data_IF_770125413810
#
_entry.id   IF_770125413810
#
_cell.length_a   1.000
_cell.length_b   1.000
_cell.length_c   1.000
_cell.angle_alpha   90.00
_cell.angle_beta   90.00
_cell.angle_gamma   90.00
#
_symmetry.space_group_name_H-M   'P 1'
#
loop_
_entity.id
_entity.type
_entity.pdbx_description
1 polymer ?
#
# COMPACT_ATOMS: atom_id res chain seq x y z
N UNK A 1 -5.60 -36.27 6.87
CA UNK A 1 -6.40 -36.60 5.62
C UNK A 1 -7.18 -35.05 5.07
N UNK A 2 -6.61 -34.68 4.06
CA UNK A 2 -7.51 -33.44 3.30
C UNK A 2 -8.54 -34.12 2.78
N UNK A 3 -9.92 -33.51 3.10
CA UNK A 3 -11.49 -33.78 2.45
C UNK A 3 -10.92 -34.27 0.84
N UNK A 4 -11.74 -35.57 0.58
CA UNK A 4 -11.79 -36.04 -0.73
C UNK A 4 -12.98 -35.28 -1.54
N UNK A 5 -13.39 -34.57 -1.08
CA UNK A 5 -14.63 -33.80 -2.24
C UNK A 5 -14.38 -32.53 -2.20
N UNK A 6 -14.50 -32.31 -3.63
CA UNK A 6 -14.77 -30.87 -4.30
C UNK A 6 -16.21 -29.90 -3.25
N UNK A 7 -15.72 -29.48 -2.65
CA UNK A 7 -16.61 -28.25 -2.10
C UNK A 7 -16.71 -27.31 -3.30
N UNK A 8 -17.98 -27.49 -4.26
CA UNK A 8 -18.12 -26.60 -5.28
C UNK A 8 -19.63 -25.43 -4.76
N UNK A 9 -19.30 -24.41 -4.90
CA UNK A 9 -20.54 -23.44 -4.42
C UNK A 9 -20.98 -23.14 -5.95
N UNK A 10 -22.30 -23.86 -5.60
CA UNK A 10 -23.15 -23.70 -6.82
C UNK A 10 -23.43 -22.62 -7.02
N UNK A 11 -23.48 -21.59 -7.85
CA UNK A 11 -23.59 -20.09 -8.75
C UNK A 11 -25.68 -20.23 -8.45
N UNK A 12 -25.80 -19.50 -7.67
CA UNK A 12 -27.23 -19.67 -7.38
C UNK A 12 -27.82 -18.21 -8.39
N UNK A 13 -29.10 -18.37 -8.77
CA UNK A 13 -29.80 -17.52 -10.14
C UNK A 13 -29.44 -15.64 -9.47
N UNK A 14 -28.87 -15.12 -8.47
CA UNK A 14 -28.70 -13.83 -7.76
C UNK A 14 -27.72 -13.80 -7.86
N UNK A 15 -26.64 -14.40 -7.71
CA UNK A 15 -25.44 -14.64 -7.91
C UNK A 15 -24.46 -14.35 -9.21
N UNK A 16 -25.60 -15.39 -10.36
CA UNK A 16 -25.25 -15.25 -11.49
C UNK A 16 -25.08 -13.81 -12.25
N UNK A 17 -26.59 -12.96 -11.57
CA UNK A 17 -27.51 -12.21 -11.90
C UNK A 17 -26.68 -10.91 -11.88
N UNK A 18 -25.75 -10.86 -10.61
CA UNK A 18 -25.00 -9.59 -9.76
C UNK A 18 -23.69 -9.77 -10.76
N UNK A 19 -22.90 -11.33 -10.82
CA UNK A 19 -21.93 -11.29 -11.74
C UNK A 19 -22.34 -11.02 -12.96
N UNK A 20 -23.56 -10.95 -13.83
CA UNK A 20 -24.16 -10.67 -15.05
C UNK A 20 -24.25 -9.06 -15.10
N UNK A 21 -24.02 -8.13 -14.12
CA UNK A 21 -25.02 -6.85 -13.87
C UNK A 21 -23.32 -6.19 -13.46
N UNK A 22 -22.10 -6.70 -14.15
CA UNK A 22 -21.34 -5.47 -14.20
C UNK A 22 -21.48 -3.84 -14.65
N UNK A 23 -21.68 -2.79 -14.14
CA UNK A 23 -22.21 -1.93 -14.34
C UNK A 23 -21.03 -1.06 -15.48
N UNK A 24 -21.49 -0.76 -16.52
CA UNK A 24 -20.47 -0.05 -17.22
C UNK A 24 -20.76 1.15 -16.40
N UNK A 25 -19.33 1.70 -17.05
CA UNK A 25 -18.75 2.79 -16.34
C UNK A 25 -20.06 4.28 -17.09
N UNK A 26 -20.86 4.13 -16.18
CA UNK A 26 -22.02 5.57 -16.82
C UNK A 26 -21.45 6.48 -16.71
N UNK A 27 -21.37 7.01 -17.43
CA UNK A 27 -20.54 8.52 -17.76
C UNK A 27 -21.86 10.11 -16.47
N UNK A 28 -21.62 10.06 -15.56
CA UNK A 28 -22.27 11.19 -14.76
C UNK A 28 -22.33 12.60 -15.62
N UNK A 29 -23.67 12.60 -16.05
CA UNK A 29 -23.98 13.81 -17.12
C UNK A 29 -23.77 15.04 -16.32
N UNK A 30 -23.77 14.52 -15.24
CA UNK A 30 -23.64 15.84 -14.27
C UNK A 30 -21.94 16.36 -13.94
N UNK A 31 -21.29 15.29 -14.32
CA UNK A 31 -19.95 15.46 -14.20
C UNK A 31 -19.24 16.73 -14.56
N UNK A 32 -18.78 17.70 -13.77
CA UNK A 32 -18.07 19.07 -14.31
C UNK A 32 -17.12 18.90 -14.52
N UNK A 33 -15.82 19.49 -15.69
CA UNK A 33 -14.87 19.43 -15.93
C UNK A 33 -14.13 20.18 -14.34
N UNK A 34 -13.30 19.48 -14.07
CA UNK A 34 -12.66 19.98 -12.86
C UNK A 34 -11.83 21.59 -13.20
N UNK A 35 -12.47 22.33 -11.74
CA UNK A 35 -11.69 23.70 -12.06
C UNK A 35 -10.70 23.90 -11.92
N UNK A 36 -9.66 24.28 -12.28
CA UNK A 36 -8.32 24.71 -12.12
C UNK A 36 -7.62 25.83 -11.68
N UNK A 37 -7.62 26.26 -10.50
CA UNK A 37 -7.30 27.25 -9.87
C UNK A 37 -5.90 27.75 -10.04
N UNK A 38 -5.29 28.77 -10.96
CA UNK A 38 -3.86 29.13 -10.68
C UNK A 38 -3.82 30.33 -9.68
N UNK A 39 -4.05 29.62 -8.34
CA UNK A 39 -3.87 30.34 -7.00
C UNK A 39 -2.55 30.36 -6.72
N UNK A 40 -1.93 30.89 -5.78
CA UNK A 40 -0.85 31.24 -5.60
C UNK A 40 0.16 29.73 -5.06
N UNK A 41 1.14 29.73 -5.51
CA UNK A 41 1.90 28.19 -5.48
C UNK A 41 1.90 28.01 -4.19
N UNK A 42 1.50 26.89 -3.54
CA UNK A 42 1.86 26.48 -2.26
C UNK A 42 2.54 25.45 -2.46
N UNK A 43 3.22 25.01 -1.63
CA UNK A 43 4.10 23.99 -1.60
C UNK A 43 3.80 22.50 -0.54
N UNK A 44 3.33 21.54 -0.99
CA UNK A 44 2.94 20.16 -0.25
C UNK A 44 4.13 20.68 1.79
N UNK A 45 5.29 20.46 1.18
CA UNK A 45 5.84 21.39 2.71
C UNK A 45 5.31 22.49 3.42
N UNK A 46 4.37 22.91 3.03
CA UNK A 46 4.05 24.14 3.32
C UNK A 46 2.87 24.12 4.54
N UNK A 47 2.37 22.58 3.91
CA UNK A 47 0.94 21.78 4.81
C UNK A 47 1.32 20.97 6.21
N UNK A 48 2.58 21.06 5.99
CA UNK A 48 3.28 20.08 7.11
C UNK A 48 2.79 20.48 8.86
N UNK A 49 1.90 19.80 9.39
CA UNK A 49 0.89 19.63 10.71
C UNK A 49 -0.06 20.04 10.51
N UNK A 50 -0.89 20.62 9.39
CA UNK A 50 -2.03 21.27 9.25
C UNK A 50 -3.44 19.94 9.87
N UNK A 51 -4.32 20.03 10.15
CA UNK A 51 -4.85 18.83 9.79
C UNK A 51 -5.31 18.44 8.71
N UNK A 52 -5.94 17.19 8.53
CA UNK A 52 -7.18 16.99 7.23
C UNK A 52 -7.54 17.85 6.46
N UNK A 53 -8.73 18.43 7.30
CA UNK A 53 -9.36 19.06 6.90
C UNK A 53 -9.45 20.96 6.64
N UNK A 54 -8.33 21.33 6.57
CA UNK A 54 -7.23 22.31 6.26
C UNK A 54 -7.46 22.76 5.11
N UNK A 55 -7.89 24.18 4.52
CA UNK A 55 -8.79 24.43 3.73
C UNK A 55 -7.69 24.55 2.73
N UNK A 56 -6.23 24.73 2.86
CA UNK A 56 -4.90 25.08 2.37
C UNK A 56 -4.64 23.39 1.13
N UNK A 57 -5.00 22.86 1.64
CA UNK A 57 -5.02 21.24 0.79
C UNK A 57 -6.20 21.59 -0.45
N UNK A 58 -6.93 22.10 -0.36
CA UNK A 58 -7.79 22.42 -1.41
C UNK A 58 -7.05 23.28 -2.19
N UNK A 59 -6.67 24.47 -2.00
CA UNK A 59 -5.26 25.29 -2.60
C UNK A 59 -4.10 24.26 -3.33
N UNK A 60 -3.56 23.93 -2.71
CA UNK A 60 -2.83 22.97 -3.21
C UNK A 60 -3.23 21.95 -4.01
N UNK A 61 -4.36 21.20 -4.35
CA UNK A 61 -4.56 20.36 -5.12
C UNK A 61 -5.14 20.98 -6.07
N UNK A 62 -5.50 21.97 -5.68
CA UNK A 62 -5.93 22.97 -7.26
C UNK A 62 -4.69 23.98 -8.02
N UNK A 63 -3.79 23.33 -7.73
CA UNK A 63 -2.25 23.77 -8.60
C UNK A 63 -2.37 22.65 -9.78
N UNK A 64 -2.78 20.98 -9.41
CA UNK A 64 -2.14 20.46 -10.45
C UNK A 64 -3.29 20.35 -11.70
N UNK A 65 -2.96 20.49 -12.61
CA UNK A 65 -3.65 19.86 -14.38
C UNK A 65 -4.45 18.57 -14.03
N UNK A 66 -5.88 18.22 -14.73
CA UNK A 66 -5.97 16.90 -15.03
C UNK A 66 -5.14 15.84 -14.99
N UNK A 67 -4.18 16.10 -16.20
CA UNK A 67 -2.83 15.31 -16.26
C UNK A 67 -2.06 14.97 -15.57
N UNK A 68 -1.75 15.75 -14.61
CA UNK A 68 -0.69 15.95 -13.31
C UNK A 68 -1.77 14.51 -12.15
N UNK A 69 -2.95 15.15 -12.09
CA UNK A 69 -3.80 14.01 -11.06
C UNK A 69 -3.96 12.92 -11.62
N UNK A 70 -4.38 12.46 -12.48
CA UNK A 70 -4.08 11.46 -13.27
C UNK A 70 -3.16 10.81 -13.44
N UNK A 71 -1.62 11.63 -13.61
CA UNK A 71 -0.46 10.65 -13.64
C UNK A 71 -0.07 10.61 -12.08
N UNK A 72 -0.29 11.20 -11.14
CA UNK A 72 -0.03 10.92 -9.39
C UNK A 72 -0.85 9.73 -9.41
N UNK A 73 -2.34 9.21 -9.83
CA UNK A 73 -3.00 8.12 -9.57
C UNK A 73 -2.30 6.96 -10.21
N UNK A 74 -2.01 7.28 -11.55
CA UNK A 74 -1.98 5.87 -12.71
C UNK A 74 -0.73 5.74 -12.54
N UNK A 75 0.20 6.13 -11.70
CA UNK A 75 1.50 6.04 -11.94
C UNK A 75 2.49 5.59 -10.69
N UNK A 76 1.80 6.04 -9.72
CA UNK A 76 2.37 5.40 -8.00
C UNK A 76 2.35 3.83 -7.68
N UNK A 77 2.43 3.32 -8.69
CA UNK A 77 2.25 1.94 -7.92
C UNK A 77 3.46 1.19 -7.31
N UNK A 78 4.27 1.01 -7.17
CA UNK A 78 5.55 0.84 -5.89
C UNK A 78 6.11 2.02 -5.37
N UNK A 79 5.32 2.98 -4.90
CA UNK A 79 5.96 4.57 -4.58
C UNK A 79 5.20 5.61 -4.53
N UNK A 80 5.69 6.53 -4.79
CA UNK A 80 5.07 7.74 -5.45
C UNK A 80 5.52 8.90 -6.29
N UNK A 81 4.80 9.54 -7.67
CA UNK A 81 5.58 9.99 -8.91
C UNK A 81 6.37 11.64 -8.00
N UNK A 82 6.94 11.91 -8.36
CA UNK A 82 6.99 13.34 -7.77
C UNK A 82 6.62 14.66 -8.51
N UNK A 83 5.98 15.83 -8.66
CA UNK A 83 5.28 16.12 -9.17
C UNK A 83 5.74 18.08 -8.73
N UNK A 84 6.44 18.47 -9.72
CA UNK A 84 7.10 19.65 -9.40
C UNK A 84 6.42 20.68 -9.59
N UNK A 85 5.07 20.75 -9.65
CA UNK A 85 4.14 21.79 -9.00
C UNK A 85 3.39 22.10 -7.86
N UNK A 86 3.88 21.30 -7.00
CA UNK A 86 3.53 21.12 -5.63
C UNK A 86 4.55 20.73 -4.63
N UNK A 87 5.61 20.90 -5.17
CA UNK A 87 7.13 20.19 -4.81
C UNK A 87 6.95 18.29 -4.13
N UNK A 88 6.23 18.11 -4.46
CA UNK A 88 6.00 16.48 -4.35
C UNK A 88 7.41 16.01 -5.01
N UNK A 89 8.45 15.29 -3.91
CA UNK A 89 9.24 14.34 -3.89
C UNK A 89 9.01 13.02 -4.18
N UNK A 90 9.43 12.46 -5.48
CA UNK A 90 8.71 11.00 -5.40
C UNK A 90 9.34 9.96 -4.40
N UNK A 91 8.98 9.26 -4.09
CA UNK A 91 9.13 8.10 -3.05
C UNK A 91 9.23 6.56 -3.70
N UNK A 92 9.96 5.57 -3.17
CA UNK A 92 10.65 4.35 -3.62
C UNK A 92 9.49 3.43 -2.71
N UNK A 93 9.11 2.53 -2.39
CA UNK A 93 8.98 1.67 -1.97
C UNK A 93 8.89 0.00 -2.04
N UNK A 94 9.31 -0.82 -1.38
CA UNK A 94 9.84 -2.28 -1.49
C UNK A 94 8.80 -3.01 -0.74
N UNK A 95 8.60 -3.83 -1.78
CA UNK A 95 7.87 -5.18 -0.96
C UNK A 95 8.81 -6.27 -0.35
N UNK A 96 8.39 -7.18 0.57
CA UNK A 96 9.21 -8.00 1.53
C UNK A 96 9.31 -8.15 2.64
N UNK A 97 8.55 -8.94 3.69
CA UNK A 97 8.31 -8.91 4.93
C UNK A 97 9.61 -9.04 5.58
N UNK A 98 10.22 -10.15 4.88
CA UNK A 98 11.89 -10.32 5.60
C UNK A 98 12.92 -10.00 4.71
N UNK A 99 12.77 -9.26 3.79
CA UNK A 99 14.04 -8.66 3.31
C UNK A 99 13.52 -7.74 2.19
N UNK A 100 14.38 -6.39 1.41
CA UNK A 100 13.68 -5.58 0.35
C UNK A 100 13.78 -6.47 -1.01
N UNK A 101 12.57 -6.73 -1.73
CA UNK A 101 12.81 -7.46 -2.64
C UNK A 101 13.05 -6.34 -3.74
N UNK A 102 13.16 -4.78 -3.75
CA UNK A 102 13.80 -4.15 -5.10
C UNK A 102 15.03 -4.01 -5.16
N UNK A 103 15.53 -4.21 -4.35
CA UNK A 103 17.16 -3.80 -4.02
C UNK A 103 17.91 -5.39 -4.85
N UNK A 104 19.35 -5.13 -5.02
CA UNK A 104 19.91 -5.93 -5.97
C UNK A 104 21.05 -6.63 -4.63
N UNK A 105 21.47 -5.68 -3.53
CA UNK A 105 21.78 -5.87 -2.15
C UNK A 105 21.28 -6.25 -1.01
N UNK A 106 20.90 -6.90 -1.06
CA UNK A 106 19.99 -6.98 0.58
C UNK A 106 20.02 -8.74 1.43
N UNK A 107 20.50 -8.78 2.27
CA UNK A 107 20.08 -10.03 3.51
C UNK A 107 18.97 -10.62 3.43
N UNK A 108 18.44 -11.52 3.10
CA UNK A 108 17.40 -12.43 3.35
C UNK A 108 17.15 -12.69 5.05
N UNK A 109 16.21 -12.14 6.02
CA UNK A 109 16.38 -12.78 7.11
C UNK A 109 15.11 -13.78 7.08
N UNK A 110 15.26 -14.60 8.16
CA UNK A 110 14.12 -15.81 8.43
C UNK A 110 12.74 -14.96 8.19
N UNK A 111 11.94 -15.89 7.68
CA UNK A 111 10.33 -15.49 7.37
C UNK A 111 9.79 -14.98 9.53
N UNK A 112 8.73 -14.09 9.36
CA UNK A 112 7.91 -13.59 10.83
C UNK A 112 7.74 -14.49 11.77
N UNK A 113 7.34 -15.42 11.06
CA UNK A 113 6.87 -17.03 12.08
C UNK A 113 7.79 -17.63 12.93
N UNK A 114 9.10 -17.61 12.17
CA UNK A 114 10.54 -18.09 13.01
C UNK A 114 11.06 -16.66 13.66
N UNK A 115 10.52 -15.54 13.65
CA UNK A 115 11.00 -14.47 14.95
C UNK A 115 10.05 -14.31 15.68
N UNK A 116 8.88 -14.67 15.74
CA UNK A 116 7.63 -14.69 16.58
C UNK A 116 7.81 -16.11 17.41
N UNK A 117 8.86 -17.39 16.79
CA UNK A 117 9.33 -18.09 18.05
C UNK A 117 10.37 -18.30 18.32
N UNK A 118 10.24 -16.92 18.39
CA UNK A 118 11.90 -16.54 19.31
C UNK A 118 11.31 -16.23 20.99
N UNK A 119 10.11 -15.55 20.88
CA UNK A 119 9.88 -15.13 22.03
C UNK A 119 10.54 -13.97 22.34
N UNK A 120 11.58 -13.45 21.76
CA UNK A 120 12.25 -12.71 22.09
C UNK A 120 12.05 -11.11 21.36
N UNK A 121 11.37 -10.26 22.39
CA UNK A 121 11.34 -8.92 21.61
C UNK A 121 12.16 -7.93 21.46
N UNK A 122 13.60 -7.83 21.73
CA UNK A 122 14.27 -7.56 22.07
C UNK A 122 15.06 -7.39 20.34
N UNK A 123 14.75 -9.11 20.30
CA UNK A 123 15.91 -9.66 19.10
C UNK A 123 14.82 -8.98 17.45
N UNK A 124 13.52 -9.10 17.95
CA UNK A 124 12.48 -8.86 16.84
C UNK A 124 12.63 -7.14 16.74
N UNK A 125 12.89 -6.07 17.47
CA UNK A 125 13.02 -4.99 17.44
C UNK A 125 13.71 -4.66 16.33
N UNK A 126 15.30 -5.31 17.07
CA UNK A 126 16.40 -5.36 16.19
C UNK A 126 16.88 -5.71 14.88
N UNK A 127 15.40 -6.57 14.48
CA UNK A 127 15.25 -7.26 12.97
C UNK A 127 14.94 -5.65 12.46
N UNK A 128 13.68 -4.96 12.88
CA UNK A 128 13.35 -3.96 12.10
C UNK A 128 14.09 -2.49 12.37
N UNK A 129 15.46 -2.12 13.23
CA UNK A 129 16.21 -1.60 13.44
C UNK A 129 17.31 -2.02 11.61
N UNK A 130 17.56 -3.40 11.79
CA UNK A 130 18.58 -3.38 10.86
C UNK A 130 17.51 -3.32 8.96
N UNK A 131 16.36 -3.81 8.71
CA UNK A 131 15.89 -3.22 7.73
C UNK A 131 15.21 -2.46 7.66
N UNK A 132 14.84 -1.50 8.21
CA UNK A 132 14.95 0.39 7.99
C UNK A 132 16.43 0.75 8.04
N UNK A 133 17.58 0.52 8.32
CA UNK A 133 19.48 1.04 7.96
C UNK A 133 19.04 0.25 6.47
N UNK A 134 19.22 -1.02 6.23
CA UNK A 134 19.28 -1.66 4.80
C UNK A 134 18.39 -0.80 3.81
N UNK A 135 17.23 -0.43 3.77
CA UNK A 135 15.73 0.47 3.35
C UNK A 135 16.23 1.73 3.46
N UNK A 136 17.20 2.42 4.11
CA UNK A 136 18.17 3.73 3.77
C UNK A 136 19.32 3.80 2.96
N UNK A 137 19.89 2.37 3.07
CA UNK A 137 21.00 2.25 1.77
C UNK A 137 20.54 2.25 0.86
N UNK A 138 19.39 1.58 0.50
CA UNK A 138 19.04 1.16 -0.97
C UNK A 138 17.86 2.10 -1.32
N UNK A 139 18.08 3.42 -0.62
CA UNK A 139 16.96 4.50 -0.73
C UNK A 139 15.68 4.07 -1.14
N UNK A 140 14.99 3.04 -0.56
CA UNK A 140 13.60 2.70 -0.15
C UNK A 140 13.03 3.51 0.85
N UNK A 141 11.97 4.29 0.80
CA UNK A 141 11.29 5.39 1.70
C UNK A 141 9.98 4.61 2.16
N UNK A 142 9.59 3.30 2.00
CA UNK A 142 8.22 2.74 2.25
C UNK A 142 8.29 1.52 2.06
N UNK A 143 8.44 0.35 3.04
CA UNK A 143 8.15 -1.34 3.45
C UNK A 143 6.94 -1.79 3.14
N UNK A 144 6.36 -2.40 2.74
CA UNK A 144 5.37 -3.14 2.46
C UNK A 144 5.80 -4.76 3.38
N UNK A 145 5.85 -4.34 4.58
CA UNK A 145 5.91 -5.48 5.50
C UNK A 145 6.11 -4.78 7.49
N UNK A 146 6.52 -5.26 8.16
CA UNK A 146 5.97 -6.89 8.20
C UNK A 146 4.41 -7.34 8.18
N UNK A 147 4.44 -8.73 7.47
CA UNK A 147 2.91 -9.32 7.66
C UNK A 147 2.68 -9.23 8.98
N UNK A 148 1.83 -8.51 9.39
CA UNK A 148 0.76 -8.33 10.70
C UNK A 148 -0.46 -9.52 10.58
N UNK A 149 -0.93 -9.99 9.59
CA UNK A 149 -2.03 -10.89 9.86
C UNK A 149 -1.92 -11.62 10.51
N UNK A 150 -3.13 -11.96 11.24
CA UNK A 150 -3.60 -13.37 12.23
C UNK A 150 -3.89 -14.51 11.45
N UNK A 151 -3.00 -15.66 11.60
CA UNK A 151 -3.38 -16.97 11.04
C UNK A 151 -4.73 -17.59 11.34
N UNK A 152 -5.72 -17.39 10.38
CA UNK A 152 -7.09 -18.06 11.01
C UNK A 152 -7.49 -19.90 10.44
N UNK A 153 -6.68 -19.87 9.17
CA UNK A 153 -6.46 -20.99 8.52
C UNK A 153 -4.98 -21.95 8.13
N UNK A 154 -4.50 -22.86 8.15
CA UNK A 154 -3.48 -23.53 8.18
C UNK A 154 -3.01 -23.55 6.48
N UNK A 155 -4.80 -23.43 5.88
CA UNK A 155 -4.46 -23.42 4.11
C UNK A 155 -4.69 -22.41 3.52
N UNK A 156 -3.89 -21.20 4.22
CA UNK A 156 -3.93 -19.87 3.30
C UNK A 156 -2.45 -20.11 3.10
N UNK A 157 -2.18 -19.92 1.34
CA UNK A 157 -0.83 -19.96 0.85
C UNK A 157 0.36 -18.90 0.99
N UNK A 158 -0.29 -17.71 1.95
CA UNK A 158 0.93 -16.87 2.13
C UNK A 158 0.83 -17.08 3.97
N UNK A 159 0.64 -18.36 4.73
CA UNK A 159 0.89 -18.43 6.68
C UNK A 159 1.95 -18.37 6.59
N UNK A 160 3.06 -18.30 5.57
CA UNK A 160 4.97 -18.72 6.19
C UNK A 160 5.44 -17.16 6.29
N UNK A 161 4.53 -16.22 6.05
CA UNK A 161 5.34 -14.53 6.17
C UNK A 161 4.31 -13.99 6.86
N UNK A 162 3.53 -14.48 7.83
CA UNK A 162 3.27 -14.12 9.67
C UNK A 162 3.36 -14.62 10.23
N UNK A 163 3.63 -13.57 11.18
CA UNK A 163 4.06 -13.77 12.82
C UNK A 163 3.26 -14.99 13.40
N UNK A 164 2.21 -15.15 13.82
CA UNK A 164 0.98 -16.03 14.33
C UNK A 164 0.00 -16.36 13.99
N UNK A 165 -1.13 -17.16 14.45
CA UNK A 165 -1.89 -17.29 14.99
C UNK A 165 -2.87 -16.35 16.25
N UNK A 166 -1.76 -15.74 17.01
CA UNK A 166 -2.14 -15.29 18.48
C UNK A 166 -1.66 -13.89 18.20
N UNK A 167 -2.79 -13.08 19.02
CA UNK A 167 -2.74 -11.55 18.59
C UNK A 167 -1.77 -10.63 19.43
N UNK A 168 -1.39 -11.44 20.23
CA UNK A 168 -0.44 -11.03 21.32
C UNK A 168 1.06 -10.90 20.97
#
# INVERSE_FOLDING_TARGET
TFPKGKVSLDVNAEMAKDLASHKEIVENPEAKDPTYHSGEAGKLISLRGLSYDHELWDKLLNQLTYEEQAYLITNGAFGTVSLDTIALKGSKASDGPNFLTSTKTNVALPSEGIWASTFDVDLVKSVGDYLAEDARINGIDTLYGPGINIHRTPFIGRSNEYFSEDPF
#
